data_IF_427985733242
#
_entry.id   IF_427985733242
#
_cell.length_a   1.000
_cell.length_b   1.000
_cell.length_c   1.000
_cell.angle_alpha   90.00
_cell.angle_beta   90.00
_cell.angle_gamma   90.00
#
_symmetry.space_group_name_H-M   'P 1'
#
loop_
_entity.id
_entity.type
_entity.pdbx_description
1 polymer ?
#
# COMPACT_ATOMS: atom_id res chain seq x y z
N UNK A 1 -1.12 -5.83 -15.84
CA UNK A 1 -0.59 -5.53 -13.75
C UNK A 1 -1.56 -6.73 -13.62
N UNK A 2 -1.18 -7.54 -12.83
CA UNK A 2 -2.07 -8.59 -11.96
C UNK A 2 -3.75 -8.01 -11.56
N UNK A 3 -3.72 -6.86 -10.65
CA UNK A 3 -4.95 -6.69 -10.20
C UNK A 3 -5.82 -5.99 -11.65
N UNK A 4 -5.64 -5.74 -12.66
CA UNK A 4 -6.26 -5.43 -13.51
C UNK A 4 -6.60 -6.17 -14.54
N UNK A 5 -5.52 -7.02 -14.75
CA UNK A 5 -6.16 -8.89 -15.54
C UNK A 5 -7.65 -9.51 -14.15
N UNK A 6 -7.27 -9.29 -13.39
CA UNK A 6 -8.69 -9.48 -12.20
C UNK A 6 -9.60 -9.10 -11.90
N UNK A 7 -9.87 -8.00 -13.11
CA UNK A 7 -10.92 -6.63 -13.36
C UNK A 7 -10.86 -5.91 -12.09
N UNK A 8 -9.83 -5.75 -11.08
CA UNK A 8 -9.78 -4.16 -10.55
C UNK A 8 -9.95 -3.18 -11.31
N UNK A 9 -10.71 -1.84 -11.19
CA UNK A 9 -10.48 -0.73 -11.52
C UNK A 9 -8.98 0.14 -10.53
N UNK A 10 -8.10 0.09 -11.13
CA UNK A 10 -6.83 0.45 -10.47
C UNK A 10 -6.34 1.99 -10.92
N UNK A 11 -6.61 2.95 -9.95
CA UNK A 11 -5.84 4.20 -10.31
C UNK A 11 -4.87 4.72 -9.73
N UNK A 12 -3.87 5.40 -10.79
CA UNK A 12 -2.69 5.05 -10.46
C UNK A 12 -2.27 6.63 -9.80
N UNK A 13 -1.78 6.73 -8.85
CA UNK A 13 -1.90 8.36 -8.22
C UNK A 13 -0.26 9.09 -8.60
N UNK A 14 0.85 8.26 -9.30
CA UNK A 14 1.62 8.77 -9.78
C UNK A 14 3.28 8.64 -8.60
N UNK A 15 4.50 8.77 -9.32
CA UNK A 15 5.41 8.23 -8.81
C UNK A 15 6.18 8.97 -7.48
N UNK A 16 5.81 9.88 -7.58
CA UNK A 16 6.36 10.60 -5.97
C UNK A 16 5.30 11.82 -5.55
N UNK A 17 4.23 11.62 -4.21
CA UNK A 17 3.25 12.21 -3.55
C UNK A 17 3.34 12.12 -2.30
N UNK A 18 3.39 12.91 -1.73
CA UNK A 18 3.68 13.47 -0.63
C UNK A 18 2.68 12.53 0.81
N UNK A 19 2.99 12.55 1.67
CA UNK A 19 1.87 11.68 2.64
C UNK A 19 0.38 12.42 2.93
N UNK A 20 0.07 13.42 3.31
CA UNK A 20 -0.79 14.07 3.31
C UNK A 20 -1.24 14.35 1.70
N UNK A 21 -0.99 14.41 0.76
CA UNK A 21 -1.70 13.87 -0.70
C UNK A 21 -1.83 12.58 -0.54
N UNK A 22 -1.77 11.41 -0.23
CA UNK A 22 -1.94 10.00 -0.18
C UNK A 22 -3.38 10.04 1.03
N UNK A 23 -3.22 10.71 1.68
CA UNK A 23 -4.51 10.90 3.02
C UNK A 23 -5.63 11.41 2.10
N UNK A 24 -5.40 12.76 1.38
CA UNK A 24 -6.47 13.52 0.77
C UNK A 24 -6.90 12.26 -0.58
N UNK A 25 -6.28 11.49 -1.05
CA UNK A 25 -6.54 11.10 -2.42
C UNK A 25 -7.27 9.86 -1.72
N UNK A 26 -6.76 9.09 -0.19
CA UNK A 26 -7.80 7.76 0.18
C UNK A 26 -9.13 8.37 0.64
N UNK A 27 -9.29 9.98 1.31
CA UNK A 27 -10.66 9.90 1.28
C UNK A 27 -11.30 10.63 0.63
N UNK A 28 -10.63 11.26 -0.64
CA UNK A 28 -11.97 11.48 -1.78
C UNK A 28 -12.21 10.31 -2.99
N UNK A 29 -11.53 9.29 -2.96
CA UNK A 29 -11.64 8.06 -3.81
C UNK A 29 -12.21 7.02 -2.93
N UNK A 30 -11.84 6.77 -1.72
CA UNK A 30 -12.60 5.96 -1.07
C UNK A 30 -12.43 4.54 -1.19
N UNK A 31 -10.78 4.17 -1.71
CA UNK A 31 -10.46 2.86 -1.98
C UNK A 31 -10.51 1.77 -1.40
N UNK A 32 -10.86 0.46 -2.09
CA UNK A 32 -11.11 -0.18 -1.33
C UNK A 32 -9.76 -0.90 -0.62
N UNK A 33 -8.72 -0.96 -2.03
CA UNK A 33 -7.33 -1.66 -1.69
C UNK A 33 -6.28 -0.04 -2.05
N UNK A 34 -5.61 0.18 -1.31
CA UNK A 34 -4.31 0.81 -1.20
C UNK A 34 -3.10 0.16 -1.54
N UNK A 35 -2.21 0.03 -2.53
CA UNK A 35 -1.11 -0.43 -2.79
C UNK A 35 0.35 0.80 -2.95
N UNK A 36 0.86 0.79 -1.70
CA UNK A 36 1.90 2.05 -1.96
C UNK A 36 3.06 1.18 -1.55
N UNK A 37 4.40 2.15 -2.48
CA UNK A 37 5.84 1.47 -2.40
C UNK A 37 6.72 2.52 -1.49
N UNK A 38 7.61 2.49 -0.63
CA UNK A 38 8.21 3.00 -0.40
C UNK A 38 9.43 2.93 -0.97
N UNK A 39 10.18 4.62 -1.08
CA UNK A 39 11.70 4.00 -1.39
C UNK A 39 12.35 5.05 -0.71
N UNK A 40 13.66 4.22 -0.05
CA UNK A 40 14.71 4.69 1.09
C UNK A 40 14.82 6.02 1.46
N UNK A 41 14.93 6.89 2.00
CA UNK A 41 15.04 8.09 2.49
C UNK A 41 14.17 8.52 3.85
N UNK A 42 13.22 7.75 4.10
CA UNK A 42 11.76 8.21 5.18
C UNK A 42 12.18 8.10 6.46
N UNK A 43 11.88 8.85 7.56
CA UNK A 43 12.20 8.51 9.24
C UNK A 43 11.26 7.38 9.68
N UNK A 44 12.20 5.85 10.16
CA UNK A 44 10.77 5.10 10.90
C UNK A 44 9.91 6.07 11.21
N UNK A 45 10.20 7.14 12.06
CA UNK A 45 8.68 7.74 12.99
C UNK A 45 7.48 8.10 11.79
N UNK A 46 8.32 8.51 10.65
CA UNK A 46 7.68 9.33 9.76
C UNK A 46 6.61 8.11 8.92
N UNK A 47 7.10 6.95 8.57
CA UNK A 47 6.45 5.97 7.99
C UNK A 47 5.43 5.62 9.03
N UNK A 48 5.91 5.25 10.64
CA UNK A 48 5.14 4.58 11.17
C UNK A 48 3.68 5.89 11.51
N UNK A 49 3.81 7.19 11.55
CA UNK A 49 3.14 7.97 11.88
C UNK A 49 2.00 7.95 10.19
N UNK A 50 2.23 7.97 9.15
CA UNK A 50 1.69 7.35 7.93
C UNK A 50 0.90 5.99 7.96
N UNK A 51 1.23 5.23 8.37
CA UNK A 51 0.76 4.10 8.44
C UNK A 51 -0.41 4.13 9.92
N UNK A 52 0.20 4.58 10.89
CA UNK A 52 -1.34 5.07 12.21
C UNK A 52 -2.16 5.79 11.33
N UNK A 53 -2.03 6.58 10.27
CA UNK A 53 -2.84 7.69 10.11
C UNK A 53 -3.80 7.01 9.16
N UNK A 54 -3.29 6.01 8.25
CA UNK A 54 -3.86 5.58 6.96
C UNK A 54 -4.57 4.76 7.77
N UNK A 55 -4.08 4.02 8.47
CA UNK A 55 -5.41 2.51 9.72
C UNK A 55 -6.65 3.53 10.10
N UNK A 56 -6.02 4.89 10.86
CA UNK A 56 -7.38 5.31 11.82
C UNK A 56 -8.24 6.24 10.65
N UNK A 57 -7.81 6.49 9.68
CA UNK A 57 -8.55 7.19 9.18
C UNK A 57 -9.62 6.63 7.64
N UNK A 58 -9.05 5.67 7.64
CA UNK A 58 -9.61 4.82 6.09
C UNK A 58 -10.19 2.88 6.68
N UNK A 59 -11.03 2.65 5.93
CA UNK A 59 -11.21 0.92 6.18
C UNK A 59 -10.50 0.08 4.73
N UNK A 60 -9.60 1.23 4.38
CA UNK A 60 -9.33 0.54 3.00
C UNK A 60 -8.18 -0.35 3.57
N UNK A 61 -8.48 -1.44 2.98
CA UNK A 61 -6.96 -2.43 2.73
C UNK A 61 -6.00 -2.00 2.14
N UNK A 62 -4.72 -1.94 3.28
CA UNK A 62 -3.49 -1.75 2.84
C UNK A 62 -2.68 -2.59 2.88
N UNK A 63 -2.13 -2.45 1.68
CA UNK A 63 -0.49 -3.66 0.66
C UNK A 63 0.78 -2.22 0.75
N UNK A 64 1.92 -2.74 1.27
CA UNK A 64 2.66 -2.55 1.24
C UNK A 64 3.93 -3.15 0.71
N UNK A 65 4.72 -2.34 -0.02
CA UNK A 65 6.16 -3.08 -0.55
C UNK A 65 7.50 -1.80 -0.44
N UNK A 66 8.44 -2.24 -0.53
CA UNK A 66 9.57 -1.44 -0.46
C UNK A 66 10.66 -1.98 0.22
N UNK A 67 11.90 -1.09 0.96
CA UNK A 67 12.71 -2.05 1.67
C UNK A 67 11.87 -3.29 2.24
N UNK A 68 12.78 -4.02 2.82
CA UNK A 68 12.14 -4.94 3.96
C UNK A 68 12.55 -4.81 5.15
N UNK A 69 14.16 -3.87 5.26
CA UNK A 69 14.65 -3.80 6.36
C UNK A 69 14.19 -2.50 7.25
N UNK A 70 13.57 -1.60 6.32
CA UNK A 70 12.46 -0.55 6.69
C UNK A 70 11.14 -1.23 6.97
N UNK A 71 10.15 -1.70 6.56
CA UNK A 71 9.28 -2.17 6.43
C UNK A 71 9.22 -2.97 8.22
N UNK A 72 10.26 -3.74 8.72
CA UNK A 72 10.39 -4.74 9.66
C UNK A 72 9.79 -3.87 10.36
N UNK A 73 10.62 -2.54 10.54
CA UNK A 73 10.90 -1.46 12.05
C UNK A 73 9.54 -0.89 12.07
N UNK A 74 8.63 -0.88 11.38
CA UNK A 74 7.17 0.02 11.76
C UNK A 74 5.95 -1.22 11.30
N UNK A 75 4.74 -0.91 12.23
CA UNK A 75 3.94 -1.56 11.93
C UNK A 75 2.95 -0.69 10.98
N UNK A 76 2.74 -1.51 9.95
CA UNK A 76 2.27 -0.98 8.76
C UNK A 76 0.63 -1.39 8.67
N UNK A 77 0.08 -1.88 9.52
CA UNK A 77 -1.27 -2.69 9.64
C UNK A 77 -2.26 -3.00 8.55
N UNK A 78 -1.04 -3.53 7.47
CA UNK A 78 -1.40 -4.05 6.37
C UNK A 78 -0.37 -5.03 6.38
N UNK A 79 -0.78 -5.50 4.80
CA UNK A 79 -0.14 -6.86 4.36
C UNK A 79 1.44 -6.46 3.33
N UNK A 80 2.53 -6.55 3.78
CA UNK A 80 3.51 -5.90 3.25
C UNK A 80 4.21 -7.58 2.29
N UNK A 81 4.81 -7.33 1.15
CA UNK A 81 5.53 -7.78 0.40
C UNK A 81 6.87 -7.37 -0.45
N UNK A 82 7.93 -8.45 0.08
CA UNK A 82 9.06 -8.24 -0.29
C UNK A 82 9.50 -8.81 -1.19
N UNK A 83 8.80 -9.34 -2.48
CA UNK A 83 9.54 -9.41 -3.97
C UNK A 83 7.61 -9.15 -4.53
N UNK A 84 7.91 -9.08 -6.01
CA UNK A 84 7.03 -8.81 -7.29
C UNK A 84 6.38 -10.43 -6.98
N UNK A 85 7.10 -11.80 -6.42
CA UNK A 85 6.67 -13.04 -6.82
C UNK A 85 5.87 -13.33 -6.01
N UNK A 86 5.80 -12.66 -4.42
CA UNK A 86 5.19 -12.97 -3.46
C UNK A 86 3.83 -12.13 -3.49
N UNK A 87 3.78 -10.48 -4.42
CA UNK A 87 2.75 -9.98 -4.79
C UNK A 87 1.97 -10.79 -5.75
N UNK A 88 2.47 -10.99 -6.77
CA UNK A 88 1.67 -11.76 -8.15
C UNK A 88 0.95 -13.05 -7.58
N UNK A 89 1.64 -14.11 -6.78
CA UNK A 89 1.39 -15.12 -6.05
C UNK A 89 -0.14 -14.83 -5.25
N UNK A 90 0.04 -13.83 -4.15
CA UNK A 90 -1.15 -13.47 -3.59
C UNK A 90 -2.40 -13.39 -4.47
N UNK A 91 -2.16 -12.61 -5.31
CA UNK A 91 -3.16 -12.11 -6.34
C UNK A 91 -4.22 -13.44 -7.41
N UNK A 92 -2.71 -13.87 -7.67
CA UNK A 92 -3.32 -15.13 -8.62
C UNK A 92 -3.49 -16.17 -7.88
N UNK A 93 -3.21 -16.39 -6.55
CA UNK A 93 -3.52 -18.06 -5.86
C UNK A 93 -5.41 -17.53 -5.01
N UNK A 94 -5.30 -16.27 -5.32
CA UNK A 94 -6.99 -15.44 -5.11
C UNK A 94 -7.75 -15.56 -6.17
N UNK A 95 -7.73 -16.80 -6.92
CA UNK A 95 -8.60 -17.75 -7.35
C UNK A 95 -10.24 -17.52 -6.87
N UNK A 96 -10.50 -16.29 -7.19
CA UNK A 96 -12.03 -15.82 -6.55
C UNK A 96 -12.92 -17.16 -6.80
N UNK A 97 -13.31 -17.81 -6.08
CA UNK A 97 -14.09 -18.61 -5.81
C UNK A 97 -14.89 -18.15 -4.48
#
# INVERSE_FOLDING_TARGET
MVLKENGFDVVNVGKTISFESILQCVDKIKPDILFTTFIVGQKVTLLQKFCDDLFNHSKTKLFFAGNPELLRLVNTHGKVFYSLDEFDRFFNNSSLN
#
